data_IF_022452616113
#
_entry.id   IF_022452616113
#
_cell.length_a   1.000
_cell.length_b   1.000
_cell.length_c   1.000
_cell.angle_alpha   90.00
_cell.angle_beta   90.00
_cell.angle_gamma   90.00
#
_symmetry.space_group_name_H-M   'P 1'
#
loop_
_entity.id
_entity.type
_entity.pdbx_description
1 polymer ?
#
# COMPACT_ATOMS: atom_id res chain seq x y z
N UNK A 1 -18.62 -6.61 11.18
CA UNK A 1 -19.01 -6.43 9.52
C UNK A 1 -17.68 -6.76 9.27
N UNK A 2 -16.66 -7.69 8.95
CA UNK A 2 -15.84 -7.38 8.11
C UNK A 2 -15.69 -7.20 7.21
N UNK A 3 -15.74 -5.82 6.46
CA UNK A 3 -15.63 -5.99 5.06
C UNK A 3 -15.01 -6.20 4.16
N UNK A 4 -15.28 -7.58 3.53
CA UNK A 4 -14.18 -8.45 2.45
C UNK A 4 -14.11 -7.48 1.59
N UNK A 5 -13.53 -6.71 0.98
CA UNK A 5 -13.26 -5.97 -0.14
C UNK A 5 -12.77 -6.83 -1.12
N UNK A 6 -13.41 -6.98 -2.08
CA UNK A 6 -12.96 -8.16 -3.21
C UNK A 6 -12.02 -7.77 -4.10
N UNK A 7 -11.08 -8.66 -4.75
CA UNK A 7 -9.81 -8.95 -5.29
C UNK A 7 -10.03 -7.52 -6.57
N UNK A 8 -11.27 -7.50 -6.92
CA UNK A 8 -11.12 -6.43 -8.03
C UNK A 8 -11.62 -4.94 -7.61
N UNK A 9 -12.35 -5.07 -6.44
CA UNK A 9 -11.87 -3.79 -5.65
C UNK A 9 -10.78 -3.26 -5.24
N UNK A 10 -9.81 -4.20 -4.58
CA UNK A 10 -8.52 -4.03 -4.36
C UNK A 10 -7.66 -3.81 -4.86
N UNK A 11 -7.54 -4.11 -6.84
CA UNK A 11 -7.01 -3.65 -7.42
C UNK A 11 -7.02 -2.34 -8.27
N UNK A 12 -8.48 -1.72 -7.86
CA UNK A 12 -8.98 -0.65 -7.95
C UNK A 12 -8.44 0.66 -7.24
N UNK A 13 -8.22 0.30 -5.82
CA UNK A 13 -8.35 1.30 -4.75
C UNK A 13 -6.71 1.19 -5.04
N UNK A 14 -5.51 0.31 -5.07
CA UNK A 14 -4.43 0.25 -5.51
C UNK A 14 -3.99 1.33 -6.80
N UNK A 15 -4.69 0.67 -7.86
CA UNK A 15 -4.40 1.72 -9.57
C UNK A 15 -4.54 3.34 -8.27
N UNK A 16 -5.54 3.79 -8.52
CA UNK A 16 -5.96 4.82 -7.72
C UNK A 16 -4.87 5.40 -7.09
N UNK A 17 -4.38 4.88 -6.08
CA UNK A 17 -3.85 5.52 -4.76
C UNK A 17 -2.50 5.42 -4.97
N UNK A 18 -2.02 4.87 -5.82
CA UNK A 18 -0.51 4.63 -6.74
C UNK A 18 -0.78 6.17 -7.61
N UNK A 19 -1.31 6.45 -8.27
CA UNK A 19 -2.18 7.85 -9.58
C UNK A 19 -1.42 8.85 -8.77
N UNK A 20 -2.72 8.61 -7.20
CA UNK A 20 -2.84 10.17 -6.54
C UNK A 20 -1.12 10.32 -5.66
N UNK A 21 -0.99 9.31 -4.87
CA UNK A 21 0.82 9.02 -4.75
C UNK A 21 1.94 9.90 -5.29
N UNK A 22 1.53 9.70 -6.92
CA UNK A 22 2.64 9.84 -7.80
C UNK A 22 2.05 11.74 -8.40
N UNK A 23 0.79 11.72 -8.64
CA UNK A 23 0.02 13.38 -8.77
C UNK A 23 -0.43 14.25 -8.68
N UNK A 24 -0.84 13.80 -7.16
CA UNK A 24 -1.47 14.86 -6.26
C UNK A 24 -0.60 14.90 -4.64
N UNK A 25 -0.14 15.86 -4.53
CA UNK A 25 -0.05 16.54 -2.82
C UNK A 25 -0.50 15.86 -1.86
N UNK A 26 -1.59 15.39 -2.08
CA UNK A 26 -2.21 14.44 -0.56
C UNK A 26 -2.21 13.32 -0.63
N UNK A 27 -1.19 12.70 -0.83
CA UNK A 27 -0.78 11.21 -0.90
C UNK A 27 -1.00 10.83 0.56
N UNK A 28 -1.47 11.67 1.70
CA UNK A 28 -1.45 10.87 2.70
C UNK A 28 -2.85 9.69 2.79
N UNK A 29 -3.76 10.04 2.05
CA UNK A 29 -5.13 9.12 1.97
C UNK A 29 -5.03 8.01 1.03
N UNK A 30 -4.03 8.23 0.31
CA UNK A 30 -3.47 7.34 -0.96
C UNK A 30 -3.12 6.47 -0.27
N UNK A 31 -1.91 6.50 0.51
CA UNK A 31 -1.27 5.84 1.39
C UNK A 31 -2.31 4.96 2.55
N UNK A 32 -2.91 5.59 3.02
CA UNK A 32 -4.04 4.64 4.07
C UNK A 32 -4.55 3.89 3.29
N UNK A 33 -5.11 4.20 2.32
CA UNK A 33 -5.96 3.12 0.95
C UNK A 33 -5.41 1.86 0.91
N UNK A 34 -3.73 2.06 0.52
CA UNK A 34 -2.66 1.20 0.20
C UNK A 34 -2.39 0.37 1.44
N UNK A 35 -2.81 1.00 2.76
CA UNK A 35 -2.44 0.40 3.89
C UNK A 35 -3.77 -0.59 4.25
N UNK A 36 -4.82 0.11 4.35
CA UNK A 36 -6.34 -1.26 4.04
C UNK A 36 -6.34 -2.31 2.66
N UNK A 37 -5.66 -2.20 1.59
CA UNK A 37 -5.79 -2.66 0.83
C UNK A 37 -4.80 -4.02 1.22
N UNK A 38 -3.08 -4.19 1.31
CA UNK A 38 -2.17 -4.59 2.12
C UNK A 38 -3.06 -5.34 3.37
N UNK A 39 -3.63 -4.57 4.18
CA UNK A 39 -4.30 -5.60 5.42
C UNK A 39 -5.16 -6.55 5.15
N UNK A 40 -6.40 -6.47 3.89
CA UNK A 40 -6.75 -7.19 3.04
C UNK A 40 -6.65 -8.50 2.11
N UNK A 41 -5.03 -7.96 2.34
CA UNK A 41 -4.51 -9.38 1.78
C UNK A 41 -3.70 -8.86 0.17
N UNK A 42 -3.64 -7.62 -0.13
CA UNK A 42 -3.18 -7.31 -1.74
C UNK A 42 -1.97 -7.51 -1.61
N UNK A 43 -1.56 -8.40 -2.04
CA UNK A 43 0.08 -8.69 -1.88
C UNK A 43 0.84 -6.89 -3.05
N UNK A 44 0.52 -6.57 -4.16
CA UNK A 44 1.22 -5.71 -4.74
C UNK A 44 0.75 -4.84 -3.85
N UNK A 45 -0.11 -4.10 -3.15
CA UNK A 45 0.14 -3.03 -1.97
C UNK A 45 0.97 -3.18 -0.91
N UNK A 46 0.90 -4.35 -0.66
CA UNK A 46 2.01 -4.45 0.60
C UNK A 46 3.44 -4.43 0.28
N UNK A 47 3.64 -4.45 -1.05
CA UNK A 47 5.08 -4.62 -1.78
C UNK A 47 5.36 -2.80 -1.76
N UNK A 48 4.10 -1.96 -2.78
CA UNK A 48 4.58 -1.12 -3.20
C UNK A 48 4.43 0.11 -1.81
N UNK A 49 3.92 -0.26 -0.91
CA UNK A 49 4.02 0.08 0.74
C UNK A 49 5.64 0.20 1.05
N UNK A 50 6.10 -1.08 1.08
CA UNK A 50 7.60 -1.70 1.33
C UNK A 50 8.37 -0.58 0.53
N UNK A 51 8.12 -0.21 -0.89
CA UNK A 51 9.47 0.48 -1.74
C UNK A 51 9.04 1.76 -0.96
N UNK A 52 7.89 2.10 -1.04
CA UNK A 52 7.22 4.08 -0.42
C UNK A 52 8.48 4.16 0.87
N UNK A 53 8.20 3.09 2.18
CA UNK A 53 8.77 4.09 3.24
C UNK A 53 10.34 3.24 3.22
N UNK A 54 10.91 2.35 1.73
CA UNK A 54 12.13 1.83 1.81
C UNK A 54 12.89 3.35 1.00
N UNK A 55 12.60 4.30 -0.03
CA UNK A 55 12.62 5.07 -0.76
C UNK A 55 12.57 6.37 -0.01
N UNK A 56 11.41 6.58 1.01
CA UNK A 56 10.96 7.60 1.69
C UNK A 56 10.59 8.33 0.46
N UNK A 57 9.82 7.65 -0.58
CA UNK A 57 9.22 8.68 -1.15
C UNK A 57 8.08 8.86 -1.09
N UNK A 58 7.95 10.44 -0.55
CA UNK A 58 6.47 11.41 0.04
C UNK A 58 6.54 11.05 1.32
N UNK A 59 7.08 9.93 1.77
CA UNK A 59 6.96 9.37 2.91
C UNK A 59 8.45 9.81 3.93
N UNK A 60 8.19 9.35 5.06
CA UNK A 60 9.40 9.39 5.91
C UNK A 60 10.21 7.65 5.81
N UNK A 61 11.73 8.22 5.84
CA UNK A 61 12.22 6.52 5.18
C UNK A 61 12.41 5.74 6.21
N UNK A 62 11.71 4.76 6.21
CA UNK A 62 11.34 3.54 7.29
C UNK A 62 11.89 2.41 6.50
N UNK A 63 13.26 2.30 7.23
CA UNK A 63 13.25 0.24 6.59
C UNK A 63 12.68 -0.66 7.04
N UNK A 64 12.43 -0.37 8.79
CA UNK A 64 11.48 -1.00 9.57
C UNK A 64 10.68 -1.11 9.31
N UNK A 65 9.53 -0.29 8.68
CA UNK A 65 8.15 0.00 8.12
C UNK A 65 8.27 -1.08 7.15
N UNK A 66 9.30 -0.80 5.76
CA UNK A 66 9.37 -0.89 4.55
C UNK A 66 9.80 -2.91 4.63
N UNK A 67 10.50 -3.43 5.47
CA UNK A 67 10.74 -4.73 5.62
C UNK A 67 9.55 -5.66 6.44
N UNK A 68 8.79 -4.56 6.78
CA UNK A 68 7.24 -5.08 7.68
C UNK A 68 6.52 -5.36 6.95
N UNK A 69 5.94 -4.31 5.52
CA UNK A 69 5.21 -4.47 4.14
C UNK A 69 5.73 -5.58 3.75
N UNK A 70 6.80 -5.35 3.57
CA UNK A 70 7.66 -6.33 2.53
C UNK A 70 7.47 -8.05 3.08
N UNK A 71 6.84 -8.01 4.42
CA UNK A 71 7.58 -9.38 5.12
C UNK A 71 5.88 -10.01 4.75
N UNK A 72 4.83 -8.74 4.76
CA UNK A 72 3.24 -9.21 5.03
C UNK A 72 3.41 -9.66 3.30
N UNK A 73 3.60 -8.80 2.24
CA UNK A 73 3.63 -8.60 0.64
C UNK A 73 3.87 -10.62 0.68
N UNK A 74 5.52 -10.82 0.96
CA UNK A 74 5.67 -11.92 0.48
C UNK A 74 5.27 -13.20 1.29
N UNK A 75 4.24 -13.02 2.19
CA UNK A 75 3.53 -13.81 3.18
C UNK A 75 1.90 -14.44 2.06
N UNK A 76 1.70 -13.21 1.72
CA UNK A 76 0.24 -13.48 0.68
C UNK A 76 0.47 -13.30 -0.45
N UNK A 77 1.59 -13.58 -1.03
CA UNK A 77 1.70 -13.72 -2.83
C UNK A 77 1.38 -15.36 -2.59
#
# INVERSE_FOLDING_TARGET
>A
MIQTISHHDLEHVYANAVNTIHSQMNFQDAVKQLEEAARAGHGKAAMFLAELYYQGFRVERDSLKAQYWQNMATMQA
#
